data_IF_911373506024
#
_entry.id   IF_911373506024
#
_cell.length_a   1.000
_cell.length_b   1.000
_cell.length_c   1.000
_cell.angle_alpha   90.00
_cell.angle_beta   90.00
_cell.angle_gamma   90.00
#
_symmetry.space_group_name_H-M   'P 1'
#
loop_
_entity.id
_entity.type
_entity.pdbx_description
1 polymer ?
#
# COMPACT_ATOMS: atom_id res chain seq x y z
N UNK A 1 -0.87 18.09 -15.44
CA UNK A 1 0.06 16.91 -14.92
C UNK A 1 -1.10 16.62 -13.37
N UNK A 2 -2.00 15.57 -13.90
CA UNK A 2 -3.09 14.45 -12.63
C UNK A 2 -1.77 13.43 -12.65
N UNK A 3 -1.28 14.19 -11.05
CA UNK A 3 -0.62 13.34 -10.70
C UNK A 3 -1.30 11.81 -10.26
N UNK A 4 -0.43 10.86 -11.30
CA UNK A 4 -0.37 9.66 -11.27
C UNK A 4 0.78 9.17 -10.05
N UNK A 5 0.42 9.80 -9.06
CA UNK A 5 0.75 9.04 -7.46
C UNK A 5 -0.47 9.10 -7.14
N UNK A 6 -1.27 8.03 -6.43
CA UNK A 6 -1.89 7.71 -5.92
C UNK A 6 -1.23 8.17 -3.94
N UNK A 7 -1.42 9.10 -3.91
CA UNK A 7 -0.89 9.61 -2.17
C UNK A 7 -1.13 8.10 -1.45
N UNK A 8 -0.23 7.44 -0.56
CA UNK A 8 -0.88 6.67 0.56
C UNK A 8 -1.84 7.41 0.87
N UNK A 9 -3.41 7.32 0.85
CA UNK A 9 -4.23 8.21 1.40
C UNK A 9 -4.14 8.23 2.68
N UNK A 10 -5.28 8.95 3.62
CA UNK A 10 -5.21 8.79 4.93
C UNK A 10 -6.35 7.67 5.47
N UNK A 11 -7.11 6.97 4.39
CA UNK A 11 -8.17 6.12 4.52
C UNK A 11 -7.37 4.83 4.22
N UNK A 12 -6.28 5.11 3.26
CA UNK A 12 -5.05 3.57 2.88
C UNK A 12 -4.34 3.24 4.56
N UNK A 13 -3.78 3.99 4.96
CA UNK A 13 -3.31 4.15 5.90
C UNK A 13 -3.69 3.54 7.17
N UNK A 14 -5.41 3.71 7.42
CA UNK A 14 -6.23 3.63 8.03
C UNK A 14 -6.22 2.06 7.96
N UNK A 15 -6.60 1.64 7.04
CA UNK A 15 -7.62 -0.02 6.41
C UNK A 15 -6.29 -0.45 6.54
N UNK A 16 -5.03 -0.47 6.41
CA UNK A 16 -4.22 -1.11 6.69
C UNK A 16 -3.14 -1.48 8.16
N UNK A 17 -3.40 -0.24 8.67
CA UNK A 17 -3.03 -0.09 10.01
C UNK A 17 -3.93 -0.62 10.76
N UNK A 18 -5.16 -1.25 10.61
CA UNK A 18 -6.29 -2.04 11.36
C UNK A 18 -6.22 -3.36 10.99
N UNK A 19 -5.51 -4.21 9.75
CA UNK A 19 -5.58 -4.92 10.04
C UNK A 19 -3.62 -5.18 10.63
N UNK A 20 -3.07 -4.66 10.85
CA UNK A 20 -1.52 -4.60 11.42
C UNK A 20 -2.19 -5.04 13.11
N UNK A 21 -3.10 -3.88 12.84
CA UNK A 21 -3.09 -4.26 14.88
C UNK A 21 -4.27 -5.38 15.38
N UNK A 22 -5.08 -5.73 14.50
CA UNK A 22 -5.98 -6.49 14.40
C UNK A 22 -4.96 -8.34 14.16
N UNK A 23 -3.90 -8.51 13.18
CA UNK A 23 -3.00 -9.39 13.12
C UNK A 23 -1.76 -9.78 14.59
N UNK A 24 -1.57 -7.97 14.82
CA UNK A 24 -0.35 -8.70 16.28
C UNK A 24 -1.38 -8.32 17.83
N UNK A 25 -2.26 -7.64 17.85
CA UNK A 25 -3.11 -7.74 18.67
C UNK A 25 -4.75 -8.71 19.25
N UNK A 26 -4.69 -8.76 18.73
CA UNK A 26 -6.36 -9.53 17.90
C UNK A 26 -7.61 -9.32 18.09
N UNK A 27 -8.36 -9.59 18.93
CA UNK A 27 -9.61 -8.79 18.74
C UNK A 27 -9.25 -7.64 19.66
N UNK A 28 -10.53 -6.31 19.39
CA UNK A 28 -10.36 -5.05 20.16
C UNK A 28 -10.79 -5.32 21.32
N UNK A 29 -9.70 -4.73 22.36
CA UNK A 29 -10.16 -4.78 23.93
C UNK A 29 -9.46 -3.45 24.74
N UNK A 30 -11.21 -2.90 25.06
CA UNK A 30 -11.28 -1.31 25.71
C UNK A 30 -9.97 -0.80 26.58
N UNK A 31 -9.10 -2.14 27.00
CA UNK A 31 -8.08 -1.60 27.79
C UNK A 31 -7.00 -1.83 27.33
N UNK A 32 -6.89 -1.92 26.07
CA UNK A 32 -5.62 -2.23 25.20
C UNK A 32 -5.35 -0.26 24.93
N UNK A 33 -3.91 -0.45 24.73
CA UNK A 33 -2.93 1.21 25.01
C UNK A 33 -1.60 0.92 24.01
N UNK A 34 -1.77 -0.32 23.68
CA UNK A 34 -0.66 -0.74 22.44
C UNK A 34 -0.74 -0.20 20.97
N UNK A 35 -1.57 0.42 20.84
CA UNK A 35 -2.24 0.82 19.50
C UNK A 35 -0.83 2.06 19.08
N UNK A 36 -0.48 2.83 20.09
CA UNK A 36 0.93 3.70 19.31
C UNK A 36 2.01 3.06 19.53
N UNK A 37 2.50 1.95 19.89
CA UNK A 37 3.86 1.07 19.40
C UNK A 37 3.60 0.55 18.23
N UNK A 38 2.40 -0.10 17.68
CA UNK A 38 1.67 -0.65 16.49
C UNK A 38 2.31 0.08 15.34
N UNK A 39 1.42 1.66 15.38
CA UNK A 39 1.40 2.38 14.38
C UNK A 39 2.57 2.95 13.90
N UNK A 40 3.80 3.15 14.24
CA UNK A 40 4.67 3.77 14.14
C UNK A 40 5.45 3.27 12.78
N UNK A 41 4.72 2.20 12.26
CA UNK A 41 4.69 2.61 10.45
C UNK A 41 4.59 4.16 9.89
N UNK A 42 3.94 4.47 10.56
CA UNK A 42 3.04 5.79 9.71
C UNK A 42 3.92 7.40 9.87
N UNK A 43 4.91 7.55 8.98
CA UNK A 43 5.33 8.82 9.23
C UNK A 43 4.57 10.49 9.53
N UNK A 44 3.50 10.24 9.76
CA UNK A 44 2.34 10.97 9.92
C UNK A 44 1.13 10.40 10.85
N UNK A 45 1.75 9.58 12.23
CA UNK A 45 1.24 9.28 13.36
C UNK A 45 0.53 10.37 13.88
N UNK A 46 -0.71 10.56 13.00
CA UNK A 46 -1.86 12.20 13.86
C UNK A 46 -2.56 10.83 14.66
N UNK A 47 -3.18 11.34 15.47
CA UNK A 47 -4.23 11.37 16.36
C UNK A 47 -5.69 10.78 15.92
N UNK A 48 -6.06 11.57 15.22
CA UNK A 48 -7.23 11.40 13.43
C UNK A 48 -6.72 9.64 13.17
N UNK A 49 -5.69 9.58 12.79
CA UNK A 49 -4.97 8.03 12.52
C UNK A 49 -5.59 6.96 13.42
N UNK A 50 -5.00 6.88 14.43
CA UNK A 50 -5.53 6.33 15.75
C UNK A 50 -6.93 6.19 16.04
N UNK A 51 -7.49 7.35 15.85
CA UNK A 51 -8.95 7.03 16.39
C UNK A 51 -9.69 5.97 15.28
N UNK A 52 -9.27 6.62 13.88
CA UNK A 52 -10.17 5.94 12.90
C UNK A 52 -9.67 3.89 12.55
N UNK A 53 -8.00 3.87 12.63
CA UNK A 53 -7.89 2.81 13.10
C UNK A 53 -8.54 1.76 14.15
N UNK A 54 -8.48 2.17 15.35
CA UNK A 54 -8.90 1.54 16.74
C UNK A 54 -11.02 1.79 16.18
N UNK A 55 -11.46 2.20 15.48
CA UNK A 55 -12.68 2.15 15.21
C UNK A 55 -13.06 1.20 14.25
N UNK A 56 -12.42 1.08 13.18
CA UNK A 56 -12.28 -0.16 12.28
C UNK A 56 -11.94 -1.43 12.85
N UNK A 57 -10.98 -1.64 13.98
CA UNK A 57 -10.65 -2.63 15.03
C UNK A 57 -11.62 -2.99 15.46
N UNK A 58 -12.23 -2.16 16.41
CA UNK A 58 -13.75 -2.63 16.84
C UNK A 58 -14.62 -3.81 16.53
N UNK A 59 -14.81 -3.59 15.18
CA UNK A 59 -15.67 -4.10 14.02
C UNK A 59 -15.00 -5.69 13.69
N UNK A 60 -13.84 -5.33 13.89
CA UNK A 60 -13.18 -6.85 13.41
C UNK A 60 -13.10 -8.00 14.25
N UNK A 61 -13.87 -8.07 15.19
CA UNK A 61 -14.60 -8.80 16.34
C UNK A 61 -14.68 -10.53 15.63
N UNK A 62 -14.00 -10.87 16.32
CA UNK A 62 -13.69 -12.74 15.74
C UNK A 62 -13.11 -12.83 15.01
N UNK A 63 -12.41 -11.78 14.11
CA UNK A 63 -11.52 -11.94 13.03
C UNK A 63 -9.78 -12.35 13.28
N UNK A 64 -9.36 -13.87 12.97
CA UNK A 64 -8.02 -14.37 13.39
C UNK A 64 -6.84 -13.50 12.51
N UNK A 65 -5.52 -13.57 13.62
CA UNK A 65 -4.45 -12.92 12.84
C UNK A 65 -4.26 -13.47 11.50
N UNK A 66 -4.57 -14.14 10.74
CA UNK A 66 -4.23 -14.79 9.57
C UNK A 66 -4.98 -14.03 8.63
N UNK A 67 -6.61 -14.33 8.64
CA UNK A 67 -7.62 -13.52 8.34
C UNK A 67 -7.46 -11.95 7.66
N UNK A 68 -6.75 -11.10 8.70
CA UNK A 68 -6.24 -10.32 9.03
C UNK A 68 -5.21 -9.84 8.02
N UNK A 69 -4.36 -11.12 8.34
CA UNK A 69 -2.76 -10.82 6.95
C UNK A 69 -3.49 -10.72 6.19
N UNK A 70 -4.07 -12.06 5.54
CA UNK A 70 -5.07 -11.93 3.95
C UNK A 70 -5.32 -10.87 3.63
N UNK A 71 -6.67 -10.17 4.18
CA UNK A 71 -7.01 -8.90 4.10
C UNK A 71 -6.11 -7.73 4.20
N UNK A 72 -4.78 -7.82 4.42
CA UNK A 72 -4.04 -6.95 4.31
C UNK A 72 -3.32 -6.94 2.92
N UNK A 73 -3.09 -8.20 3.07
CA UNK A 73 -2.23 -8.39 1.20
C UNK A 73 -3.32 -8.14 0.11
N UNK A 74 -4.37 -8.22 0.19
CA UNK A 74 -5.13 -7.96 -1.20
C UNK A 74 -5.73 -6.60 -0.88
N UNK A 75 -5.89 -5.62 0.39
CA UNK A 75 -5.69 -4.62 0.01
C UNK A 75 -5.00 -3.92 -0.41
N UNK A 76 -3.25 -4.37 -0.05
CA UNK A 76 -1.84 -3.96 -0.51
C UNK A 76 -1.81 -3.91 -1.94
N UNK A 77 -2.05 -5.36 -2.39
CA UNK A 77 -1.87 -5.75 -3.34
C UNK A 77 -2.83 -4.81 -4.72
N UNK A 78 -4.16 -4.80 -3.93
CA UNK A 78 -4.58 -3.68 -5.32
C UNK A 78 -4.41 -2.40 -5.63
N UNK A 79 -3.69 -1.75 -4.42
CA UNK A 79 -3.48 -0.65 -4.48
C UNK A 79 -2.19 -0.05 -5.25
N UNK A 80 -1.01 -1.60 -4.87
CA UNK A 80 0.37 -1.63 -6.07
C UNK A 80 -0.36 -1.35 -7.14
N UNK A 81 -1.05 -2.73 -7.51
CA UNK A 81 -1.84 -2.74 -9.18
C UNK A 81 -2.74 -1.51 -9.52
N UNK A 82 -3.23 -0.22 -8.48
CA UNK A 82 -3.74 0.74 -8.98
C UNK A 82 -2.57 1.86 -9.16
N UNK A 83 -1.55 1.74 -8.43
CA UNK A 83 0.07 2.18 -8.32
C UNK A 83 1.05 2.41 -9.44
N UNK A 84 0.92 1.10 -10.08
CA UNK A 84 1.92 0.36 -10.79
C UNK A 84 1.29 0.75 -12.23
N UNK A 85 0.30 0.98 -13.23
CA UNK A 85 -0.14 1.25 -14.30
C UNK A 85 -0.18 2.58 -14.55
N UNK A 86 0.67 3.70 -14.08
CA UNK A 86 0.58 4.73 -15.00
C UNK A 86 2.36 4.69 -15.27
N UNK A 87 3.37 3.94 -15.66
CA UNK A 87 4.72 4.07 -16.02
C UNK A 87 5.35 3.00 -16.42
N UNK A 88 4.33 1.63 -17.13
CA UNK A 88 4.81 1.04 -17.88
C UNK A 88 4.62 1.33 -19.15
N UNK A 89 4.38 2.63 -19.55
CA UNK A 89 4.59 2.87 -21.06
C UNK A 89 5.70 3.57 -21.23
N UNK A 90 7.33 2.46 -21.00
CA UNK A 90 8.40 2.81 -22.27
C UNK A 90 8.70 1.27 -21.93
N UNK A 91 7.71 0.33 -22.26
CA UNK A 91 8.97 -1.18 -22.45
C UNK A 91 9.00 -0.99 -23.89
N UNK A 92 10.85 -0.80 -24.41
CA UNK A 92 11.36 -0.35 -25.30
C UNK A 92 10.75 -0.82 -26.16
N UNK A 93 10.34 -0.87 -27.27
CA UNK A 93 9.86 -1.03 -28.64
C UNK A 93 11.88 -0.96 -29.63
N UNK A 94 12.38 -1.69 -29.50
CA UNK A 94 12.97 -2.12 -30.29
C UNK A 94 13.64 -1.58 -31.08
N UNK A 95 15.12 -1.05 -31.04
CA UNK A 95 15.64 -0.18 -31.74
C UNK A 95 15.83 -1.57 -32.41
N UNK A 96 15.92 -1.28 -34.45
CA UNK A 96 16.56 -1.56 -35.21
C UNK A 96 17.01 -0.49 -35.78
N UNK A 97 18.29 -0.41 -34.84
CA UNK A 97 19.38 0.55 -36.47
C UNK A 97 20.25 0.05 -37.28
N UNK A 98 19.41 -0.05 -38.60
CA UNK A 98 19.61 -0.59 -39.45
C UNK A 98 21.11 0.53 -39.82
N UNK A 99 22.40 0.83 -39.30
CA UNK A 99 23.21 1.40 -39.61
C UNK A 99 23.61 0.95 -41.69
N UNK A 100 22.84 1.05 -42.32
CA UNK A 100 23.53 1.12 -43.91
C UNK A 100 24.71 1.08 -43.16
N UNK A 101 25.84 0.90 -44.07
CA UNK A 101 27.09 1.15 -44.09
C UNK A 101 27.09 0.91 -45.73
N UNK A 102 27.34 1.51 -46.25
CA UNK A 102 27.91 1.24 -47.85
C UNK A 102 28.77 3.02 -47.72
N UNK A 103 30.04 2.49 -47.67
CA UNK A 103 31.23 3.46 -47.90
C UNK A 103 31.10 3.95 -49.51
N UNK A 104 31.19 5.33 -49.52
CA UNK A 104 31.34 6.04 -50.79
C UNK A 104 33.11 5.30 -51.06
N UNK A 105 33.69 5.10 -52.48
CA UNK A 105 34.93 5.31 -52.90
C UNK A 105 34.92 4.48 -54.04
N UNK A 106 35.44 4.95 -55.16
CA UNK A 106 35.92 5.65 -55.94
C UNK A 106 35.22 5.63 -57.23
#
# INVERSE_FOLDING_TARGET
MVSGRLPCSFATHTILGSYTVQSELGDYDPEETEYNSELRFAPNHTKELEDKVMDLHKNYKGMTPAEAEMHFLENAKKLSMYGVDLHHAKVHTHTPTYTTHHTHTH
#
